data_IF_343113250314
#
_entry.id   IF_343113250314
#
_cell.length_a   1.000
_cell.length_b   1.000
_cell.length_c   1.000
_cell.angle_alpha   90.00
_cell.angle_beta   90.00
_cell.angle_gamma   90.00
#
_symmetry.space_group_name_H-M   'P 1'
#
loop_
_entity.id
_entity.type
_entity.pdbx_description
1 polymer ?
#
# COMPACT_ATOMS: atom_id res chain seq x y z
N UNK A 1 35.09 -10.45 7.96
CA UNK A 1 33.76 -9.49 7.84
C UNK A 1 32.56 -9.92 8.77
N UNK A 2 32.43 -9.67 10.17
CA UNK A 2 31.55 -10.66 10.50
C UNK A 2 29.83 -10.31 9.88
N UNK A 3 29.19 -10.55 9.92
CA UNK A 3 27.99 -11.00 9.11
C UNK A 3 27.03 -9.55 10.54
N UNK A 4 27.24 -8.82 10.18
CA UNK A 4 26.16 -7.90 10.58
C UNK A 4 24.47 -8.19 10.34
N UNK A 5 23.55 -8.71 11.05
CA UNK A 5 22.24 -8.90 10.77
C UNK A 5 21.65 -7.50 10.92
N UNK A 6 21.19 -7.14 9.53
CA UNK A 6 20.90 -5.95 9.03
C UNK A 6 19.59 -5.82 9.49
N UNK A 7 19.01 -4.62 10.67
CA UNK A 7 17.94 -4.72 10.91
C UNK A 7 16.70 -4.13 9.78
N UNK A 8 16.56 -4.96 9.11
CA UNK A 8 15.47 -4.75 7.83
C UNK A 8 14.22 -4.40 8.43
N UNK A 9 13.47 -3.48 7.84
CA UNK A 9 12.39 -2.69 8.70
C UNK A 9 11.93 -3.21 7.69
N UNK A 10 10.27 -4.35 7.10
CA UNK A 10 9.97 -4.65 6.73
C UNK A 10 8.05 -3.67 6.12
N UNK A 11 7.95 -3.02 5.19
CA UNK A 11 7.16 -2.35 4.88
C UNK A 11 6.60 -2.93 4.21
N UNK A 12 4.71 -2.85 4.15
CA UNK A 12 4.17 -3.52 3.12
C UNK A 12 3.11 -2.45 2.89
N UNK A 13 2.53 -2.65 1.26
CA UNK A 13 1.69 -1.40 0.63
C UNK A 13 0.96 -1.86 0.03
N UNK A 14 -0.32 -1.92 0.25
CA UNK A 14 -1.23 -2.16 -0.83
C UNK A 14 -1.88 -0.49 -1.70
N UNK A 15 -2.03 -1.26 -3.28
CA UNK A 15 -2.25 -0.36 -3.88
C UNK A 15 -3.62 -0.27 -4.09
N UNK A 16 -3.79 0.27 -4.46
CA UNK A 16 -5.44 0.80 -5.22
C UNK A 16 -5.55 1.77 -6.32
N UNK A 17 -5.56 1.96 -7.69
CA UNK A 17 -5.29 2.57 -8.71
C UNK A 17 -6.67 2.30 -9.68
N UNK A 18 -7.62 3.23 -9.81
CA UNK A 18 -8.52 3.16 -11.44
C UNK A 18 -7.88 3.47 -12.45
N UNK A 19 -8.69 2.63 -13.49
CA UNK A 19 -8.12 3.05 -14.60
C UNK A 19 -8.15 4.29 -15.24
N UNK A 20 -8.61 5.27 -15.15
CA UNK A 20 -8.03 6.69 -15.22
C UNK A 20 -7.33 7.21 -14.58
N UNK A 21 -6.55 6.85 -13.27
CA UNK A 21 -5.58 7.30 -13.28
C UNK A 21 -5.89 8.60 -12.21
N UNK A 22 -7.60 9.09 -12.39
CA UNK A 22 -7.66 10.63 -11.74
C UNK A 22 -7.94 10.37 -10.05
N UNK A 23 -8.17 9.23 -9.88
CA UNK A 23 -8.49 9.15 -8.22
C UNK A 23 -7.50 8.28 -7.32
N UNK A 24 -6.45 8.35 -6.74
CA UNK A 24 -5.56 7.44 -6.18
C UNK A 24 -5.69 7.93 -4.44
N UNK A 25 -6.69 6.88 -4.75
CA UNK A 25 -6.77 6.46 -3.03
C UNK A 25 -5.79 6.35 -2.00
N UNK A 26 -5.29 7.00 -1.28
CA UNK A 26 -4.94 6.51 0.17
C UNK A 26 -3.81 5.48 0.24
N UNK A 27 -3.02 5.16 -0.51
CA UNK A 27 -1.81 4.17 0.11
C UNK A 27 -1.94 3.44 1.06
N UNK A 28 -2.15 2.12 1.39
CA UNK A 28 -1.96 1.78 2.23
C UNK A 28 -0.47 1.29 2.96
N UNK A 29 -0.42 1.82 4.32
CA UNK A 29 1.05 1.51 4.50
C UNK A 29 1.38 0.43 5.56
N UNK A 30 1.60 -0.66 5.79
CA UNK A 30 1.48 -1.94 6.56
C UNK A 30 3.16 -2.18 7.19
N UNK A 31 3.10 -1.22 8.42
CA UNK A 31 4.66 -1.44 9.38
C UNK A 31 4.40 -2.69 10.43
N UNK A 32 5.62 -2.94 10.86
CA UNK A 32 5.61 -3.85 11.77
C UNK A 32 5.41 -3.59 13.26
N UNK A 33 5.24 -2.04 13.35
CA UNK A 33 4.93 -1.64 14.76
C UNK A 33 3.74 -0.90 14.96
N UNK A 34 2.43 -1.01 15.97
CA UNK A 34 1.63 -0.39 16.32
C UNK A 34 2.16 1.36 16.39
N UNK A 35 3.13 1.14 16.98
CA UNK A 35 3.28 2.71 17.14
C UNK A 35 4.85 3.06 17.38
N UNK A 36 5.39 2.96 16.18
CA UNK A 36 6.60 2.80 15.67
C UNK A 36 7.60 4.32 16.81
N UNK A 37 8.50 4.13 17.67
CA UNK A 37 9.05 5.19 18.04
C UNK A 37 9.59 6.51 17.63
N UNK A 38 9.47 6.69 16.10
CA UNK A 38 9.47 7.99 15.54
C UNK A 38 8.43 8.42 15.87
N UNK A 39 7.14 7.60 15.20
CA UNK A 39 5.99 8.59 15.45
C UNK A 39 5.55 8.97 17.04
N UNK A 40 6.03 8.48 18.35
CA UNK A 40 6.38 9.38 19.60
C UNK A 40 7.08 10.20 19.70
N UNK A 41 8.51 10.55 19.05
CA UNK A 41 9.30 11.39 19.12
C UNK A 41 9.14 12.22 18.50
N UNK A 42 8.48 12.33 17.49
CA UNK A 42 7.91 13.82 16.55
C UNK A 42 6.63 14.05 17.00
N UNK A 43 5.97 13.29 17.82
CA UNK A 43 4.88 13.43 18.05
C UNK A 43 3.43 13.97 16.75
N UNK A 44 3.73 12.98 15.81
CA UNK A 44 3.18 11.96 15.01
C UNK A 44 2.00 11.86 15.07
N UNK A 45 0.43 12.51 14.40
CA UNK A 45 -1.11 11.68 14.82
C UNK A 45 -0.95 10.73 13.17
N UNK A 46 -0.98 9.27 13.52
CA UNK A 46 -1.42 8.69 12.17
C UNK A 46 -1.83 9.20 11.07
N UNK A 47 -3.24 10.03 11.57
CA UNK A 47 -4.32 10.16 10.97
C UNK A 47 -3.80 11.44 10.09
N UNK A 48 -2.69 12.19 10.14
CA UNK A 48 -1.89 13.15 9.68
C UNK A 48 -1.08 12.86 8.50
N UNK A 49 -1.05 11.47 8.24
CA UNK A 49 -0.18 11.10 7.59
C UNK A 49 -0.09 11.20 6.04
N UNK A 50 0.55 11.47 4.99
CA UNK A 50 0.03 11.20 3.87
C UNK A 50 -0.38 9.97 2.85
N UNK A 51 -0.71 8.74 4.34
CA UNK A 51 -0.93 7.16 3.84
C UNK A 51 -1.55 7.15 4.69
N UNK A 52 -2.84 5.56 4.48
CA UNK A 52 -3.44 5.58 5.25
C UNK A 52 -2.32 4.45 6.35
N UNK A 53 -1.93 4.54 7.65
CA UNK A 53 -0.67 3.81 8.02
C UNK A 53 -1.34 2.42 9.07
N UNK A 54 -1.39 1.33 9.04
CA UNK A 54 -1.80 0.33 9.72
C UNK A 54 -0.11 -0.69 10.10
N UNK A 55 -0.94 -1.61 11.29
CA UNK A 55 0.33 -2.70 11.88
C UNK A 55 0.08 -3.72 11.79
N UNK A 56 1.08 -4.55 11.37
CA UNK A 56 0.86 -6.45 11.59
C UNK A 56 2.54 -6.62 11.97
N UNK A 57 2.05 -7.62 12.41
CA UNK A 57 3.43 -8.48 13.30
C UNK A 57 3.42 -9.57 12.62
N UNK A 58 2.61 -10.13 11.94
CA UNK A 58 2.22 -11.34 11.36
C UNK A 58 1.61 -11.63 9.82
N UNK A 59 1.97 -12.56 9.29
CA UNK A 59 1.65 -12.75 7.80
C UNK A 59 0.25 -13.09 7.47
N UNK A 60 -0.50 -14.19 8.16
CA UNK A 60 -2.00 -14.34 7.77
C UNK A 60 -2.68 -12.94 8.54
N UNK A 61 -2.40 -12.34 9.26
CA UNK A 61 -3.18 -11.10 9.49
C UNK A 61 -3.34 -9.78 8.08
N UNK A 62 -2.99 -10.59 7.47
CA UNK A 62 -2.88 -9.61 5.87
C UNK A 62 -3.99 -9.85 5.65
N UNK A 63 -5.02 -10.97 5.62
CA UNK A 63 -6.42 -11.38 5.54
C UNK A 63 -6.83 -10.21 6.08
N UNK A 64 -6.68 -9.92 7.63
CA UNK A 64 -7.83 -9.44 8.52
C UNK A 64 -7.91 -8.31 7.75
N UNK A 65 -6.58 -7.66 7.36
CA UNK A 65 -6.56 -6.54 7.00
C UNK A 65 -7.06 -6.16 5.39
N UNK A 66 -7.07 -7.56 4.70
CA UNK A 66 -8.07 -7.20 3.51
C UNK A 66 -9.67 -7.48 3.29
N UNK A 67 -9.78 -7.59 4.35
CA UNK A 67 -11.03 -7.73 5.00
C UNK A 67 -11.94 -6.63 5.12
N UNK A 68 -11.10 -5.86 6.40
CA UNK A 68 -10.74 -4.10 6.98
C UNK A 68 -10.94 -3.27 5.73
N UNK A 69 -10.02 -3.44 4.83
CA UNK A 69 -9.87 -2.91 3.79
C UNK A 69 -11.04 -2.83 2.85
N UNK A 70 -11.45 -3.95 2.43
CA UNK A 70 -12.78 -4.02 1.69
C UNK A 70 -14.09 -3.95 2.35
N UNK A 71 -14.32 -3.60 3.66
CA UNK A 71 -15.05 -2.72 4.49
C UNK A 71 -15.07 -1.39 4.12
N UNK A 72 -13.61 -0.57 4.59
CA UNK A 72 -13.19 0.87 4.86
C UNK A 72 -13.66 1.52 3.20
N UNK A 73 -13.36 0.94 2.50
CA UNK A 73 -13.51 1.55 1.15
C UNK A 73 -15.30 0.99 0.74
N UNK A 74 -15.39 -0.16 1.15
CA UNK A 74 -16.96 0.33 0.57
C UNK A 74 -18.09 1.25 1.15
N UNK A 75 -17.22 1.57 2.78
CA UNK A 75 -18.33 2.65 3.39
C UNK A 75 -17.97 4.07 3.16
N UNK A 76 -16.52 4.20 2.26
CA UNK A 76 -15.87 5.05 1.49
C UNK A 76 -17.10 5.57 0.06
N UNK A 77 -17.11 4.32 -0.60
CA UNK A 77 -18.13 4.07 -2.11
C UNK A 77 -19.53 4.82 -1.20
N UNK A 78 -19.56 4.04 -0.10
CA UNK A 78 -21.51 4.51 0.43
C UNK A 78 -21.29 5.64 0.52
N UNK A 79 -20.52 6.40 1.46
CA UNK A 79 -20.45 8.06 1.60
C UNK A 79 -20.52 8.83 -0.05
N UNK A 80 -19.55 8.34 -0.87
CA UNK A 80 -19.55 8.92 -1.77
C UNK A 80 -20.94 8.86 -3.49
N UNK A 81 -21.34 7.58 -2.76
CA UNK A 81 -22.65 7.12 -3.75
C UNK A 81 -21.99 6.84 -4.82
N UNK A 82 -21.03 6.30 -4.89
CA UNK A 82 -20.34 5.55 -5.52
C UNK A 82 -20.40 3.76 -5.84
N UNK A 83 -20.70 3.59 -7.24
CA UNK A 83 -20.63 2.21 -7.38
C UNK A 83 -18.94 1.93 -8.35
N UNK A 84 -18.67 0.74 -7.22
CA UNK A 84 -17.09 0.82 -8.08
C UNK A 84 -17.25 -1.21 -8.52
N UNK A 85 -15.82 -1.47 -9.25
CA UNK A 85 -15.58 -3.14 -9.97
C UNK A 85 -14.11 -3.06 -9.10
N UNK A 86 -13.87 -3.42 -8.62
CA UNK A 86 -12.68 -4.04 -7.60
C UNK A 86 -11.88 -5.52 -8.30
N UNK A 87 -11.37 -5.23 -8.91
CA UNK A 87 -10.09 -6.04 -9.58
C UNK A 87 -9.25 -7.01 -8.60
N UNK A 88 -9.32 -7.99 -8.56
CA UNK A 88 -7.85 -8.46 -7.59
C UNK A 88 -7.16 -9.88 -8.06
N UNK A 89 -5.93 -9.93 -7.36
CA UNK A 89 -5.53 -11.23 -7.77
C UNK A 89 -5.87 -12.58 -7.43
N UNK A 90 -5.95 -13.90 -7.43
CA UNK A 90 -6.24 -15.03 -6.38
C UNK A 90 -4.90 -15.20 -5.68
N UNK A 91 -5.10 -14.46 -4.68
CA UNK A 91 -4.11 -14.65 -4.04
C UNK A 91 -4.30 -15.46 -2.38
N UNK A 92 -4.16 -15.88 -2.10
CA UNK A 92 -4.27 -16.59 -0.43
C UNK A 92 -4.59 -15.29 0.67
N UNK A 93 -3.96 -14.03 0.48
CA UNK A 93 -4.43 -13.13 1.45
C UNK A 93 -5.64 -11.95 0.81
N UNK A 94 -5.98 -12.46 0.15
CA UNK A 94 -7.41 -11.82 -0.41
C UNK A 94 -8.01 -13.24 -0.74
N UNK A 95 -8.86 -13.79 0.48
CA UNK A 95 -10.13 -14.76 0.56
C UNK A 95 -11.34 -14.01 -0.33
N UNK A 96 -11.86 -14.96 -0.74
CA UNK A 96 -13.51 -15.13 -1.06
C UNK A 96 -14.43 -14.32 0.12
N UNK A 97 -15.07 -13.30 -0.24
CA UNK A 97 -15.94 -12.70 1.06
C UNK A 97 -16.68 -14.02 1.99
N UNK A 98 -16.92 -15.19 1.15
CA UNK A 98 -17.39 -16.28 1.83
C UNK A 98 -16.47 -17.04 2.96
N UNK A 99 -15.12 -15.99 3.06
CA UNK A 99 -13.91 -17.29 3.95
C UNK A 99 -13.66 -16.54 4.73
N UNK A 100 -14.11 -16.09 5.46
CA UNK A 100 -13.61 -14.55 6.41
C UNK A 100 -12.15 -15.23 7.19
N UNK A 101 -11.01 -14.73 7.77
CA UNK A 101 -9.81 -14.91 8.54
C UNK A 101 -10.99 -15.19 10.27
N UNK A 102 -9.91 -16.09 10.46
CA UNK A 102 -10.42 -16.42 11.98
C UNK A 102 -10.80 -15.37 12.94
N UNK A 103 -10.18 -13.82 12.92
CA UNK A 103 -10.66 -13.29 13.61
C UNK A 103 -11.55 -12.17 13.29
N UNK A 104 -12.67 -12.35 12.61
CA UNK A 104 -13.37 -11.82 11.59
C UNK A 104 -14.39 -11.62 12.81
N UNK A 105 -15.58 -10.79 12.75
CA UNK A 105 -16.35 -10.61 13.87
C UNK A 105 -17.67 -10.19 12.93
N UNK A 106 -17.76 -10.21 11.68
CA UNK A 106 -18.92 -9.39 10.92
C UNK A 106 -19.82 -10.47 10.17
N UNK A 107 -20.80 -10.32 9.17
CA UNK A 107 -21.33 -10.94 8.35
C UNK A 107 -20.76 -11.65 7.54
N UNK A 108 -21.31 -13.32 7.61
CA UNK A 108 -20.22 -14.25 6.70
C UNK A 108 -21.49 -14.80 5.37
N UNK A 109 -21.47 -14.56 4.41
CA UNK A 109 -20.41 -13.58 3.54
C UNK A 109 -20.21 -12.13 3.97
N UNK A 110 -19.20 -11.65 3.85
CA UNK A 110 -18.84 -10.07 3.76
C UNK A 110 -19.33 -9.65 2.79
N UNK A 111 -20.40 -8.25 3.40
CA UNK A 111 -21.80 -7.82 2.61
C UNK A 111 -20.89 -6.62 1.39
N UNK A 112 -20.46 -6.74 0.19
CA UNK A 112 -20.27 -5.42 -0.25
C UNK A 112 -21.12 -4.74 -0.93
N UNK A 113 -21.98 -3.51 -0.53
CA UNK A 113 -22.94 -2.76 -1.07
C UNK A 113 -22.77 -1.96 -2.41
N UNK A 114 -21.46 -1.55 -2.20
CA UNK A 114 -21.15 -0.62 -3.64
C UNK A 114 -19.80 -1.11 -4.42
N UNK A 115 -19.26 -2.09 -3.63
CA UNK A 115 -17.97 -2.85 -4.80
C UNK A 115 -18.56 -4.60 -5.00
N UNK A 116 -18.40 -4.40 -6.28
CA UNK A 116 -18.32 -5.81 -7.15
C UNK A 116 -16.90 -6.07 -7.16
N UNK A 117 -16.53 -6.81 -6.56
CA UNK A 117 -15.36 -7.54 -6.39
C UNK A 117 -15.15 -8.90 -7.56
N UNK A 118 -14.48 -8.76 -8.50
CA UNK A 118 -13.81 -9.33 -9.15
C UNK A 118 -12.32 -10.15 -8.80
N UNK A 119 -12.41 -11.36 -9.07
CA UNK A 119 -11.13 -12.10 -9.31
C UNK A 119 -10.46 -12.76 -10.32
N UNK A 120 -9.06 -11.78 -10.93
CA UNK A 120 -8.60 -12.57 -11.85
C UNK A 120 -8.22 -14.10 -11.77
N UNK A 121 -8.28 -15.06 -13.45
CA UNK A 121 -7.85 -16.39 -13.27
C UNK A 121 -6.48 -16.59 -12.13
N UNK A 122 -6.60 -17.99 -12.35
CA UNK A 122 -5.41 -18.40 -11.21
C UNK A 122 -4.20 -18.41 -12.55
N UNK A 123 -3.17 -18.20 -12.15
CA UNK A 123 -1.76 -17.47 -12.98
C UNK A 123 -1.97 -16.73 -14.12
N UNK A 124 -3.07 -16.01 -14.30
CA UNK A 124 -3.09 -14.65 -15.08
C UNK A 124 -2.87 -13.37 -14.89
N UNK A 125 -2.39 -13.22 -13.13
CA UNK A 125 -2.13 -11.91 -12.83
C UNK A 125 -1.31 -10.76 -13.83
N UNK A 126 -0.03 -12.10 -14.01
CA UNK A 126 1.47 -11.27 -15.08
C UNK A 126 0.94 -10.76 -16.09
N UNK A 127 -0.74 -10.95 -16.89
CA UNK A 127 -1.19 -10.31 -18.09
C UNK A 127 -1.59 -9.64 -18.25
N UNK A 128 -3.10 -9.86 -17.12
CA UNK A 128 -4.25 -9.00 -16.71
C UNK A 128 -4.42 -8.39 -15.40
N UNK A 129 -2.96 -8.12 -14.91
CA UNK A 129 -3.35 -7.20 -13.52
C UNK A 129 -2.61 -5.97 -14.24
N UNK A 130 -2.69 -4.67 -14.03
CA UNK A 130 -2.47 -3.39 -14.05
C UNK A 130 -1.26 -2.85 -13.61
N UNK A 131 -1.50 -3.48 -11.98
CA UNK A 131 -0.59 -2.97 -10.97
C UNK A 131 0.91 -3.89 -11.42
N UNK A 132 0.48 -5.22 -11.74
CA UNK A 132 2.14 -6.19 -12.59
C UNK A 132 2.40 -5.06 -13.81
N UNK A 133 1.79 -4.60 -14.69
CA UNK A 133 1.74 -4.15 -15.66
C UNK A 133 2.83 -3.23 -15.59
N UNK A 134 3.31 -2.47 -14.60
CA UNK A 134 4.02 -1.06 -14.26
C UNK A 134 4.16 -0.13 -13.32
N UNK A 135 2.51 -0.41 -12.77
CA UNK A 135 2.07 0.76 -11.73
C UNK A 135 2.70 0.29 -10.41
N UNK A 136 3.24 -0.89 -10.01
CA UNK A 136 3.58 -0.93 -8.36
C UNK A 136 5.30 -0.48 -9.57
N UNK A 137 6.20 -0.78 -10.37
CA UNK A 137 6.90 -0.93 -10.29
C UNK A 137 7.76 0.79 -10.87
N UNK A 138 6.77 1.47 -11.11
CA UNK A 138 6.92 3.06 -11.45
C UNK A 138 7.42 3.43 -9.85
N UNK A 139 6.35 3.67 -8.88
CA UNK A 139 6.73 4.39 -7.75
C UNK A 139 8.10 3.62 -7.00
N UNK A 140 8.27 2.35 -7.30
CA UNK A 140 9.67 1.75 -6.72
C UNK A 140 10.75 2.77 -7.60
N UNK A 141 11.08 2.78 -8.72
CA UNK A 141 11.92 3.49 -9.36
C UNK A 141 11.91 5.00 -9.14
N UNK A 142 10.86 5.22 -8.70
CA UNK A 142 10.60 7.01 -7.97
C UNK A 142 10.98 7.16 -6.99
N UNK A 143 10.45 5.78 -5.86
CA UNK A 143 11.50 5.40 -4.54
C UNK A 143 13.02 6.09 -4.33
N UNK A 144 13.69 4.98 -4.74
CA UNK A 144 14.78 4.65 -5.20
C UNK A 144 15.59 6.07 -5.59
N UNK A 145 15.04 6.86 -6.43
CA UNK A 145 15.59 8.46 -6.97
C UNK A 145 15.42 9.42 -5.88
N UNK A 146 14.29 9.04 -4.91
CA UNK A 146 13.87 10.58 -3.41
C UNK A 146 14.93 9.87 -2.59
N UNK A 147 15.21 8.36 -2.63
CA UNK A 147 15.86 8.08 -1.28
C UNK A 147 17.05 8.81 -1.57
N UNK A 148 17.85 8.77 -2.91
CA UNK A 148 19.13 9.02 -3.24
C UNK A 148 19.20 10.58 -3.00
N UNK A 149 18.04 11.49 -3.63
CA UNK A 149 17.77 12.68 -3.04
C UNK A 149 17.96 12.93 -1.47
N UNK A 150 17.38 12.19 -0.81
CA UNK A 150 17.62 12.69 0.43
C UNK A 150 18.50 12.20 1.06
N UNK A 151 19.59 11.18 0.52
CA UNK A 151 21.17 10.93 1.12
C UNK A 151 21.72 12.32 0.64
N UNK A 152 21.98 12.93 -0.58
CA UNK A 152 22.35 13.84 -1.00
C UNK A 152 22.18 15.14 -0.13
N UNK A 153 20.87 15.51 0.24
CA UNK A 153 20.56 16.81 0.86
C UNK A 153 21.29 16.32 2.23
N UNK A 154 20.67 15.36 2.74
CA UNK A 154 21.33 15.32 4.26
C UNK A 154 22.91 15.18 4.96
N UNK A 155 23.65 14.75 3.42
CA UNK A 155 24.83 14.90 3.25
C UNK A 155 25.10 16.31 3.53
N UNK A 156 24.78 16.75 2.18
CA UNK A 156 25.17 18.43 2.40
C UNK A 156 24.69 19.22 3.37
N UNK A 157 23.73 18.50 4.29
CA UNK A 157 23.06 19.40 5.27
C UNK A 157 24.49 19.50 7.02
N UNK A 158 24.41 18.14 6.64
CA UNK A 158 25.01 17.51 8.19
C UNK A 158 26.85 16.90 7.71
N UNK A 159 27.31 17.04 6.48
CA UNK A 159 28.54 16.65 6.58
C UNK A 159 28.74 14.82 6.19
N UNK A 160 27.44 14.44 6.61
CA UNK A 160 27.65 12.75 6.70
C UNK A 160 26.45 12.07 6.52
N UNK A 161 26.55 10.82 6.12
CA UNK A 161 25.45 10.04 5.24
C UNK A 161 24.58 9.69 6.65
N UNK A 162 23.35 9.44 6.68
CA UNK A 162 22.31 9.45 7.98
C UNK A 162 22.26 7.60 7.89
N UNK A 163 22.30 7.55 9.06
CA UNK A 163 22.62 5.76 9.80
C UNK A 163 21.65 5.23 9.23
N UNK A 164 20.15 5.31 9.31
CA UNK A 164 19.31 4.32 8.90
C UNK A 164 17.97 5.62 8.42
N UNK A 165 17.41 4.95 7.73
CA UNK A 165 16.37 5.55 7.41
C UNK A 165 14.78 5.06 8.55
N UNK A 166 14.33 5.82 9.04
CA UNK A 166 13.72 5.59 9.87
C UNK A 166 12.00 5.81 9.01
N UNK A 167 10.78 5.26 9.80
CA UNK A 167 9.49 4.71 9.09
C UNK A 167 8.79 6.17 8.81
N UNK A 168 9.15 6.94 9.38
CA UNK A 168 8.46 7.83 9.18
C UNK A 168 8.59 8.82 7.50
N UNK A 169 9.82 8.62 7.60
CA UNK A 169 10.98 9.39 6.59
C UNK A 169 10.48 8.71 5.13
N UNK A 170 10.87 7.21 5.42
CA UNK A 170 9.75 6.29 4.26
C UNK A 170 8.50 6.75 3.90
N UNK A 171 7.90 6.33 4.89
CA UNK A 171 6.32 6.66 4.62
C UNK A 171 6.04 7.54 3.95
N UNK A 172 6.84 9.33 4.16
CA UNK A 172 6.89 10.50 3.05
C UNK A 172 7.76 9.96 1.82
N UNK A 173 8.97 9.11 1.75
CA UNK A 173 9.26 9.19 0.33
C UNK A 173 8.16 7.69 -0.18
N UNK A 174 7.75 7.35 -0.23
CA UNK A 174 6.16 6.71 -0.41
C UNK A 174 5.25 7.17 -0.95
N UNK A 175 5.21 8.25 -0.18
CA UNK A 175 3.81 8.96 -0.68
C UNK A 175 4.28 9.63 -1.82
N UNK A 176 5.71 10.48 -1.44
CA UNK A 176 6.32 11.09 -3.19
C UNK A 176 6.25 10.39 -3.96
N UNK A 177 6.73 9.42 -4.12
CA UNK A 177 6.90 8.15 -5.13
C UNK A 177 5.73 7.91 -6.03
N UNK A 178 4.55 7.61 -5.38
CA UNK A 178 3.24 7.51 -5.65
C UNK A 178 2.11 8.45 -6.35
N UNK A 179 2.97 10.11 -5.91
CA UNK A 179 2.08 10.87 -6.30
C UNK A 179 3.28 11.44 -7.75
N UNK A 180 4.42 10.85 -7.58
CA UNK A 180 5.19 10.64 -9.21
C UNK A 180 5.12 10.16 -10.10
N UNK A 181 3.66 9.06 -10.43
CA UNK A 181 3.23 7.88 -11.03
C UNK A 181 2.15 8.93 -12.02
N UNK A 182 2.41 9.48 -13.12
CA UNK A 182 1.78 10.16 -13.64
C UNK A 182 0.24 9.03 -14.46
N UNK A 183 -0.88 10.29 -14.07
CA UNK A 183 -1.91 9.23 -14.74
C UNK A 183 -1.68 8.95 -16.20
N UNK A 184 -0.66 9.31 -17.06
CA UNK A 184 -0.14 8.75 -18.87
C UNK A 184 0.24 7.46 -18.28
N UNK A 185 1.12 7.16 -17.06
CA UNK A 185 1.69 5.84 -17.11
C UNK A 185 0.21 5.20 -16.79
N UNK A 186 -0.01 5.13 -15.61
CA UNK A 186 -1.72 4.47 -15.17
C UNK A 186 -2.60 4.10 -16.71
N UNK A 187 -2.68 4.86 -17.53
CA UNK A 187 -3.85 4.25 -18.12
C UNK A 187 -2.68 3.43 -19.30
N UNK A 188 -1.42 4.09 -19.72
CA UNK A 188 -0.67 2.94 -20.18
C UNK A 188 -0.45 1.76 -19.61
N UNK A 189 -0.29 1.32 -18.32
CA UNK A 189 -0.55 -0.06 -17.94
C UNK A 189 -1.77 -0.81 -17.97
N UNK A 190 -3.24 -0.17 -17.60
CA UNK A 190 -4.41 -0.17 -17.73
C UNK A 190 -4.59 -1.09 -19.44
N UNK A 191 -4.29 -0.39 -20.06
CA UNK A 191 -4.37 -0.28 -21.60
C UNK A 191 -3.53 -1.44 -21.97
N UNK A 192 -2.21 -2.01 -21.39
CA UNK A 192 -1.79 -2.96 -21.56
C UNK A 192 -2.00 -4.33 -21.00
N UNK A 193 -2.58 -4.49 -19.80
CA UNK A 193 -3.23 -5.48 -19.03
C UNK A 193 -4.55 -5.96 -19.45
#
# INVERSE_FOLDING_TARGET
LKGRKDDKIKITTFHIINETGMDKCKIWVIGCAKKPHTFHQNQVNPANLPVVYHHNKIVWLLTSLWYKFLCGLNDEMQIMKCYITLVTDNCPIHPLPTSPPIDYKGPTPLILTHITLIYLPPCTTAFLQPLDAGIIASPKVAYRRWYAKFIVEYFNSYGKSPSKLDILQAIYLIAESLESVTQAIIMHCWKKA
#
